data_IF_219315555451
#
_entry.id   IF_219315555451
#
_cell.length_a   1.000
_cell.length_b   1.000
_cell.length_c   1.000
_cell.angle_alpha   90.00
_cell.angle_beta   90.00
_cell.angle_gamma   90.00
#
_symmetry.space_group_name_H-M   'P 1'
#
loop_
_entity.id
_entity.type
_entity.pdbx_description
1 polymer ?
#
# COMPACT_ATOMS: atom_id res chain seq x y z
N UNK A 1 -22.90 -17.99 4.37
CA UNK A 1 -21.32 -18.64 4.13
C UNK A 1 -20.69 -18.99 5.58
N UNK A 2 -20.55 -20.67 5.38
CA UNK A 2 -20.16 -21.04 6.65
C UNK A 2 -18.69 -20.49 6.62
N UNK A 3 -18.48 -20.59 8.58
CA UNK A 3 -16.99 -19.69 8.63
C UNK A 3 -16.17 -21.12 8.07
N UNK A 4 -14.57 -20.61 7.85
CA UNK A 4 -13.61 -21.42 7.21
C UNK A 4 -13.64 -22.68 8.34
N UNK A 5 -13.40 -24.03 8.19
CA UNK A 5 -13.10 -24.96 9.36
C UNK A 5 -11.56 -25.00 10.48
N UNK A 6 -10.52 -23.96 9.28
CA UNK A 6 -9.14 -24.03 9.65
C UNK A 6 -8.76 -22.58 8.64
N UNK A 7 -8.09 -21.84 9.35
CA UNK A 7 -7.24 -20.42 8.41
C UNK A 7 -5.97 -20.94 9.03
N UNK A 8 -5.60 -19.95 8.14
CA UNK A 8 -3.78 -19.81 8.31
C UNK A 8 -3.15 -18.67 7.95
N UNK A 9 -3.00 -17.94 8.57
CA UNK A 9 -2.91 -16.54 8.52
C UNK A 9 -1.35 -16.48 7.99
N UNK A 10 -0.87 -15.38 7.60
CA UNK A 10 0.19 -14.75 6.86
C UNK A 10 1.43 -14.48 8.16
N UNK A 11 0.84 -14.30 9.49
CA UNK A 11 1.57 -13.45 10.41
C UNK A 11 1.96 -15.28 11.19
N UNK A 12 1.35 -16.46 11.14
CA UNK A 12 1.81 -17.56 11.26
C UNK A 12 2.81 -18.31 9.98
N UNK A 13 2.09 -17.97 8.76
CA UNK A 13 3.49 -18.57 8.18
C UNK A 13 4.77 -17.95 8.31
N UNK A 14 5.14 -16.50 8.68
CA UNK A 14 6.07 -15.77 8.81
C UNK A 14 6.62 -16.15 9.73
N UNK A 15 6.23 -16.30 11.10
CA UNK A 15 6.44 -17.19 12.31
C UNK A 15 6.93 -18.55 11.94
N UNK A 16 6.31 -19.36 11.35
CA UNK A 16 6.63 -21.09 11.21
C UNK A 16 7.51 -20.96 10.04
N UNK A 17 8.22 -19.54 9.33
CA UNK A 17 9.51 -19.42 8.51
C UNK A 17 8.94 -20.41 7.29
N UNK A 18 7.27 -20.68 7.03
CA UNK A 18 7.15 -21.01 5.53
C UNK A 18 6.73 -19.81 4.29
N UNK A 19 7.03 -18.39 4.71
CA UNK A 19 7.34 -17.07 4.05
C UNK A 19 8.25 -16.24 4.47
N UNK A 20 8.81 -15.29 3.87
CA UNK A 20 9.69 -14.18 4.31
C UNK A 20 8.42 -12.56 4.33
N UNK A 21 8.78 -12.35 5.34
CA UNK A 21 8.19 -10.92 6.08
C UNK A 21 8.25 -9.58 4.93
N UNK A 22 6.82 -8.95 4.83
CA UNK A 22 6.94 -7.59 3.44
C UNK A 22 7.13 -6.57 4.62
N UNK A 23 8.36 -5.69 3.88
CA UNK A 23 8.24 -3.62 4.74
C UNK A 23 7.75 -3.58 3.49
N UNK A 24 6.57 -2.23 3.98
CA UNK A 24 5.95 -1.77 2.64
C UNK A 24 6.22 0.00 3.01
N UNK A 25 6.46 0.31 1.81
CA UNK A 25 7.09 2.08 1.67
C UNK A 25 6.02 2.11 1.02
N UNK A 26 5.09 3.25 1.50
CA UNK A 26 4.29 4.40 0.27
C UNK A 26 4.93 5.78 0.18
N UNK A 27 4.72 5.72 -1.47
CA UNK A 27 5.68 6.56 -2.15
C UNK A 27 4.41 7.67 -3.00
N UNK A 28 3.47 7.37 -2.89
CA UNK A 28 2.20 7.50 -3.95
C UNK A 28 2.09 8.71 -3.41
N UNK A 29 1.62 9.81 -4.41
CA UNK A 29 1.49 10.98 -4.08
C UNK A 29 0.14 11.22 -3.61
N UNK A 30 -0.45 12.52 -3.55
CA UNK A 30 -1.55 12.64 -3.44
C UNK A 30 -2.76 12.68 -4.52
N UNK A 31 -2.49 13.24 -5.43
CA UNK A 31 -2.75 12.90 -7.27
C UNK A 31 -3.33 11.68 -7.62
N UNK A 32 -2.28 10.59 -6.83
CA UNK A 32 -2.37 9.41 -7.25
C UNK A 32 -3.11 8.52 -6.96
N UNK A 33 -3.47 8.81 -5.43
CA UNK A 33 -4.34 8.89 -4.42
C UNK A 33 -6.04 8.93 -5.17
N UNK A 34 -5.90 10.27 -5.24
CA UNK A 34 -7.35 11.41 -5.55
C UNK A 34 -7.51 11.82 -6.85
N UNK A 35 -6.66 11.87 -7.34
CA UNK A 35 -6.52 12.17 -8.95
C UNK A 35 -6.97 13.52 -9.26
N UNK A 36 -7.02 14.27 -10.19
CA UNK A 36 -6.65 15.44 -10.47
C UNK A 36 -8.21 16.10 -10.68
N UNK A 37 -8.83 17.22 -10.64
CA UNK A 37 -9.71 17.84 -10.64
C UNK A 37 -9.17 18.99 -11.68
N UNK A 38 -10.33 18.86 -12.45
CA UNK A 38 -9.45 20.01 -13.94
C UNK A 38 -9.57 21.12 -13.52
N UNK A 39 -10.31 21.76 -12.10
CA UNK A 39 -10.49 22.63 -11.90
C UNK A 39 -9.61 23.31 -10.93
N UNK A 40 -8.05 22.59 -10.81
CA UNK A 40 -7.26 22.90 -9.75
C UNK A 40 -5.91 23.06 -10.51
N UNK A 41 -6.10 22.73 -11.89
CA UNK A 41 -4.68 22.97 -12.58
C UNK A 41 -4.58 24.25 -13.28
N UNK A 42 -3.43 24.49 -13.24
CA UNK A 42 -2.64 25.75 -13.98
C UNK A 42 -3.07 25.67 -15.05
N UNK A 43 -3.10 27.14 -15.66
CA UNK A 43 -3.40 27.34 -16.85
C UNK A 43 -2.08 26.39 -18.25
N UNK A 44 -0.95 26.53 -17.41
CA UNK A 44 -0.24 25.79 -18.54
C UNK A 44 -0.36 24.16 -18.48
N UNK A 45 -0.95 23.67 -17.14
CA UNK A 45 -1.55 22.30 -17.45
C UNK A 45 -2.68 21.87 -18.28
N UNK A 46 -3.73 23.06 -17.78
CA UNK A 46 -5.29 22.51 -19.25
C UNK A 46 -4.89 22.74 -19.97
N UNK A 47 -3.51 23.42 -20.89
CA UNK A 47 -3.45 23.82 -22.34
C UNK A 47 -2.79 22.39 -22.69
N UNK A 48 -1.96 21.35 -21.74
CA UNK A 48 -1.25 20.50 -21.93
C UNK A 48 -2.42 19.07 -21.94
N UNK A 49 -3.37 18.83 -21.09
CA UNK A 49 -4.63 18.14 -21.00
C UNK A 49 -5.00 18.46 -21.92
N UNK A 50 -5.61 19.52 -22.46
CA UNK A 50 -6.31 19.62 -23.80
C UNK A 50 -6.00 19.55 -25.07
N UNK A 51 -5.05 19.17 -24.98
CA UNK A 51 -4.06 18.89 -26.48
C UNK A 51 -4.02 17.54 -26.59
N UNK A 52 -4.37 16.76 -25.64
CA UNK A 52 -3.94 14.89 -25.55
C UNK A 52 -5.63 14.93 -25.43
N UNK A 53 -6.73 15.55 -25.20
CA UNK A 53 -7.75 15.23 -25.26
C UNK A 53 -8.52 15.36 -26.70
N UNK A 54 -8.02 16.70 -27.31
CA UNK A 54 -8.20 16.72 -28.93
C UNK A 54 -7.95 15.37 -29.60
N UNK A 55 -6.80 14.96 -28.91
CA UNK A 55 -6.42 13.54 -29.87
C UNK A 55 -7.45 12.33 -29.93
N UNK A 56 -7.80 12.57 -28.23
CA UNK A 56 -8.73 11.67 -28.01
C UNK A 56 -10.11 11.69 -28.59
N UNK A 57 -10.54 12.52 -28.58
CA UNK A 57 -11.62 13.57 -29.37
C UNK A 57 -11.90 12.99 -31.03
N UNK A 58 -10.76 13.40 -31.83
CA UNK A 58 -10.45 12.75 -32.93
C UNK A 58 -10.44 11.03 -32.99
N UNK A 59 -9.80 10.46 -31.83
CA UNK A 59 -10.00 9.12 -32.30
C UNK A 59 -11.42 8.38 -31.73
N UNK A 60 -12.49 8.71 -30.66
CA UNK A 60 -13.52 8.36 -30.24
C UNK A 60 -14.74 9.36 -31.10
N UNK A 61 -14.19 9.87 -31.97
CA UNK A 61 -15.34 10.62 -32.89
C UNK A 61 -16.43 11.65 -32.67
N UNK A 62 -15.66 12.14 -31.00
CA UNK A 62 -16.88 13.56 -30.80
C UNK A 62 -16.45 14.94 -31.09
N UNK A 63 -17.85 15.75 -31.52
CA UNK A 63 -17.65 16.65 -32.39
C UNK A 63 -16.41 17.93 -31.41
N UNK A 64 -16.18 18.28 -32.78
CA UNK A 64 -14.75 19.33 -31.83
C UNK A 64 -15.12 20.81 -31.32
N UNK A 65 -16.92 20.69 -31.52
CA UNK A 65 -17.15 21.91 -30.45
C UNK A 65 -18.22 21.43 -29.13
N UNK A 66 -17.89 20.41 -29.09
CA UNK A 66 -18.19 19.60 -27.64
C UNK A 66 -16.88 19.78 -26.49
N UNK A 67 -16.90 20.79 -25.64
CA UNK A 67 -16.72 21.05 -24.57
C UNK A 67 -16.01 19.63 -23.80
N UNK A 68 -15.21 19.08 -23.66
CA UNK A 68 -14.49 17.92 -23.29
C UNK A 68 -13.65 18.35 -22.21
N UNK A 69 -14.09 18.83 -20.60
CA UNK A 69 -13.29 19.00 -19.96
C UNK A 69 -13.98 18.14 -18.82
N UNK A 70 -12.72 16.74 -18.04
CA UNK A 70 -13.29 15.95 -16.93
C UNK A 70 -12.22 16.62 -16.01
N UNK A 71 -12.42 15.97 -14.83
CA UNK A 71 -11.14 15.44 -13.96
C UNK A 71 -10.98 13.97 -14.35
N UNK A 72 -9.37 14.16 -13.69
CA UNK A 72 -8.62 12.61 -13.94
C UNK A 72 -8.68 11.78 -12.75
N UNK A 73 -9.54 10.86 -12.99
CA UNK A 73 -9.15 9.70 -11.99
C UNK A 73 -7.78 8.87 -11.88
N UNK A 74 -7.63 8.39 -10.80
CA UNK A 74 -6.40 8.17 -10.13
C UNK A 74 -5.74 7.16 -11.22
N UNK A 75 -6.78 6.54 -11.99
CA UNK A 75 -6.49 5.22 -12.54
C UNK A 75 -5.92 5.75 -14.06
N UNK A 76 -6.28 7.01 -14.51
CA UNK A 76 -6.04 7.65 -15.82
C UNK A 76 -4.67 8.18 -15.66
N UNK A 77 -4.42 8.65 -14.48
CA UNK A 77 -3.34 9.63 -13.90
C UNK A 77 -1.56 9.08 -15.12
N UNK A 78 -1.89 8.14 -15.13
CA UNK A 78 -0.46 7.54 -16.14
C UNK A 78 -0.63 7.71 -17.13
N UNK A 79 -1.71 7.79 -17.82
CA UNK A 79 -2.21 7.73 -19.34
C UNK A 79 -2.50 9.10 -19.63
N UNK A 80 -2.74 10.24 -19.13
CA UNK A 80 -2.57 11.69 -19.15
C UNK A 80 -1.35 12.31 -18.77
N UNK A 81 -0.83 11.87 -17.90
CA UNK A 81 0.15 12.94 -17.67
C UNK A 81 1.40 11.77 -17.05
N UNK A 82 2.17 11.57 -17.82
CA UNK A 82 3.33 10.97 -18.16
C UNK A 82 4.41 11.75 -17.52
N UNK A 83 4.98 11.88 -16.12
CA UNK A 83 6.05 12.51 -16.28
C UNK A 83 7.49 11.88 -15.61
N UNK A 84 8.22 11.67 -16.23
CA UNK A 84 9.44 11.36 -16.31
C UNK A 84 10.08 11.74 -14.90
N UNK A 85 10.32 12.77 -14.35
CA UNK A 85 10.66 13.04 -13.23
C UNK A 85 9.91 11.95 -12.23
N UNK A 86 9.36 11.44 -12.41
CA UNK A 86 8.34 10.29 -11.26
C UNK A 86 8.83 9.40 -11.43
N UNK A 87 9.04 8.50 -12.74
CA UNK A 87 9.47 7.43 -12.83
C UNK A 87 11.21 7.49 -12.54
N UNK A 88 12.03 8.69 -13.31
CA UNK A 88 13.06 9.01 -12.56
C UNK A 88 13.38 8.31 -11.01
N UNK A 89 12.54 9.33 -10.39
CA UNK A 89 12.61 9.37 -8.99
C UNK A 89 12.75 8.07 -8.18
N UNK A 90 11.24 6.97 -9.09
CA UNK A 90 10.91 5.68 -8.53
C UNK A 90 12.38 5.09 -8.55
N UNK A 91 13.19 4.86 -9.90
CA UNK A 91 13.90 4.04 -10.06
C UNK A 91 15.25 4.45 -9.20
N UNK A 92 15.34 5.74 -8.99
CA UNK A 92 16.52 6.04 -7.77
C UNK A 92 16.34 5.59 -6.81
N UNK A 93 14.82 5.88 -6.25
CA UNK A 93 14.52 5.55 -4.59
C UNK A 93 14.80 3.50 -4.70
N UNK A 94 14.06 3.21 -5.60
CA UNK A 94 14.40 1.39 -6.45
C UNK A 94 16.11 1.31 -5.81
N UNK A 95 16.86 2.21 -6.53
CA UNK A 95 18.41 1.69 -6.56
C UNK A 95 19.35 1.86 -4.96
N UNK A 96 18.83 2.97 -4.58
CA UNK A 96 19.50 4.02 -3.74
C UNK A 96 18.74 3.01 -2.49
N UNK A 97 17.52 2.51 -2.33
CA UNK A 97 17.26 1.97 -0.71
C UNK A 97 16.31 0.37 -1.36
N UNK A 98 16.60 0.12 -2.33
CA UNK A 98 15.95 -1.65 -2.16
C UNK A 98 17.34 -2.63 -1.65
N UNK A 99 16.44 -3.55 -1.04
CA UNK A 99 17.60 -4.57 -0.57
C UNK A 99 17.79 -4.80 -1.76
N UNK A 100 19.70 -5.11 -1.53
CA UNK A 100 21.04 -5.46 -2.13
C UNK A 100 21.49 -6.83 -1.64
N UNK A 101 21.99 -7.38 -2.80
CA UNK A 101 22.63 -8.70 -2.48
C UNK A 101 24.51 -8.13 -3.36
N UNK A 102 24.80 -9.03 -2.86
CA UNK A 102 26.68 -9.37 -3.30
C UNK A 102 27.41 -8.26 -2.59
N UNK A 103 27.06 -8.35 -0.86
CA UNK A 103 27.53 -7.58 -0.31
C UNK A 103 27.17 -5.62 -0.43
N UNK A 104 25.75 -5.56 -0.79
CA UNK A 104 25.57 -4.46 -0.91
C UNK A 104 25.66 -3.94 -2.33
N UNK A 105 26.15 -4.45 -3.48
CA UNK A 105 26.73 -3.88 -4.42
C UNK A 105 25.99 -3.55 -5.82
N UNK A 106 24.71 -4.84 -5.83
CA UNK A 106 24.19 -5.07 -6.82
C UNK A 106 22.46 -4.90 -5.88
N UNK A 107 21.47 -4.01 -6.70
CA UNK A 107 20.44 -4.43 -6.69
C UNK A 107 20.37 -5.79 -6.68
N UNK A 108 18.76 -5.90 -5.61
CA UNK A 108 18.60 -7.80 -5.29
C UNK A 108 17.72 -7.98 -6.29
N UNK A 109 17.11 -9.09 -6.87
CA UNK A 109 16.25 -9.49 -8.21
C UNK A 109 14.83 -8.79 -7.70
N UNK A 110 14.36 -7.77 -8.90
CA UNK A 110 13.19 -6.41 -8.37
C UNK A 110 12.29 -7.28 -9.60
N UNK A 111 10.68 -6.67 -9.31
CA UNK A 111 9.24 -6.59 -10.12
C UNK A 111 8.86 -5.14 -9.66
N UNK A 112 8.96 -4.64 -11.04
CA UNK A 112 8.04 -3.52 -11.44
C UNK A 112 7.06 -3.82 -12.04
N UNK A 113 5.63 -3.87 -11.43
CA UNK A 113 4.48 -3.51 -11.69
C UNK A 113 4.34 -2.57 -12.73
N UNK A 114 4.02 -2.34 -14.00
CA UNK A 114 3.53 -1.38 -14.63
C UNK A 114 1.79 -1.84 -14.84
N UNK A 115 1.27 -0.07 -15.39
CA UNK A 115 0.12 -0.46 -16.13
C UNK A 115 -0.41 -0.82 -17.32
N UNK A 116 0.56 -0.28 -18.28
CA UNK A 116 0.44 -0.97 -19.77
C UNK A 116 1.79 -1.23 -20.11
N UNK A 117 2.07 -1.92 -21.47
CA UNK A 117 2.69 -2.07 -22.33
C UNK A 117 3.56 -0.69 -22.60
N UNK A 118 3.07 0.23 -22.64
CA UNK A 118 3.81 2.00 -23.19
C UNK A 118 4.64 2.37 -21.51
N UNK A 119 3.87 2.26 -20.82
CA UNK A 119 4.24 2.78 -19.25
C UNK A 119 5.55 1.74 -18.91
N UNK A 120 5.53 -0.06 -19.01
CA UNK A 120 6.76 -0.54 -18.98
C UNK A 120 7.70 -0.53 -19.95
N UNK A 121 7.55 -0.12 -21.10
CA UNK A 121 8.45 0.41 -22.36
C UNK A 121 9.51 1.67 -21.99
N UNK A 122 8.33 2.66 -21.38
CA UNK A 122 9.16 3.68 -21.12
C UNK A 122 10.03 3.98 -19.71
N UNK A 123 9.50 3.13 -18.76
CA UNK A 123 10.04 3.09 -17.77
C UNK A 123 12.08 1.87 -17.84
N UNK A 124 11.81 1.08 -18.78
CA UNK A 124 12.97 0.41 -19.46
C UNK A 124 13.64 1.26 -20.33
N UNK A 125 13.28 2.39 -21.00
CA UNK A 125 13.96 3.12 -21.75
C UNK A 125 14.54 3.72 -20.44
N UNK A 126 13.69 4.54 -19.71
CA UNK A 126 14.43 5.34 -18.60
C UNK A 126 15.06 4.84 -18.09
N UNK A 127 15.25 3.67 -17.27
CA UNK A 127 16.54 3.03 -16.90
C UNK A 127 17.69 2.82 -17.22
N UNK A 128 17.45 2.78 -18.77
CA UNK A 128 18.72 2.71 -19.42
C UNK A 128 19.22 3.98 -19.95
N UNK A 129 18.51 5.23 -19.53
CA UNK A 129 18.94 6.65 -19.46
C UNK A 129 19.68 6.95 -18.73
N UNK A 130 19.13 6.61 -17.39
CA UNK A 130 19.61 7.41 -15.99
C UNK A 130 20.64 6.06 -15.92
N UNK A 131 20.70 5.17 -15.62
CA UNK A 131 21.80 4.07 -15.33
C UNK A 131 22.50 3.23 -16.78
N UNK A 132 23.13 4.11 -17.45
CA UNK A 132 23.55 2.98 -18.81
C UNK A 132 24.73 2.29 -18.33
N UNK A 133 25.48 2.32 -17.33
CA UNK A 133 26.12 1.29 -16.78
C UNK A 133 25.98 -0.11 -16.60
N UNK A 134 24.77 -0.20 -16.44
CA UNK A 134 24.39 -1.73 -16.55
C UNK A 134 24.32 -2.28 -17.30
N UNK A 135 23.92 -1.75 -18.49
CA UNK A 135 23.82 -2.26 -19.95
C UNK A 135 22.49 -2.90 -20.24
N UNK A 136 22.03 -3.19 -21.56
CA UNK A 136 20.42 -3.46 -21.71
C UNK A 136 19.76 -4.60 -21.02
N UNK A 137 20.36 -5.61 -20.48
CA UNK A 137 20.01 -7.16 -20.17
C UNK A 137 20.00 -7.00 -18.80
N UNK A 138 20.05 -5.67 -18.19
CA UNK A 138 19.82 -5.91 -16.57
C UNK A 138 18.39 -5.48 -15.90
N UNK A 139 17.72 -4.23 -16.78
CA UNK A 139 16.62 -4.18 -17.02
C UNK A 139 15.77 -4.44 -18.08
N UNK A 140 14.57 -4.85 -18.41
CA UNK A 140 14.13 -5.53 -19.12
C UNK A 140 12.30 -5.55 -19.08
N UNK A 141 11.68 -5.64 -20.69
CA UNK A 141 10.25 -5.97 -20.64
C UNK A 141 10.14 -7.08 -20.76
N UNK A 142 9.27 -7.68 -19.81
CA UNK A 142 8.30 -8.98 -19.91
C UNK A 142 7.03 -8.91 -19.66
N UNK A 143 6.52 -8.61 -21.19
CA UNK A 143 5.08 -9.17 -21.26
C UNK A 143 4.81 -9.88 -22.71
N UNK A 144 3.50 -10.31 -22.92
CA UNK A 144 3.23 -11.17 -23.66
C UNK A 144 3.69 -10.77 -25.23
N UNK A 145 3.26 -9.49 -25.68
CA UNK A 145 4.15 -8.85 -26.73
C UNK A 145 5.59 -8.90 -27.03
N UNK A 146 6.27 -9.35 -26.08
CA UNK A 146 7.98 -9.08 -26.10
C UNK A 146 8.58 -10.83 -26.79
N UNK A 147 8.97 -11.12 -28.03
CA UNK A 147 9.72 -11.73 -28.51
C UNK A 147 10.05 -12.83 -27.49
N UNK A 148 10.20 -13.76 -27.44
CA UNK A 148 11.10 -14.65 -26.21
C UNK A 148 10.71 -14.11 -24.89
N UNK A 149 9.31 -13.88 -24.84
CA UNK A 149 8.96 -13.26 -23.16
C UNK A 149 9.48 -14.70 -22.22
N UNK A 150 9.02 -16.19 -22.74
CA UNK A 150 9.13 -17.10 -21.89
C UNK A 150 10.49 -17.30 -21.54
N UNK A 151 11.30 -17.31 -22.45
CA UNK A 151 12.85 -17.44 -22.24
C UNK A 151 13.41 -16.51 -21.47
N UNK A 152 12.95 -15.00 -21.38
CA UNK A 152 13.06 -14.39 -20.07
C UNK A 152 12.79 -13.83 -19.11
N UNK A 153 11.20 -14.66 -18.91
CA UNK A 153 10.58 -15.52 -17.59
C UNK A 153 11.84 -16.53 -17.03
N UNK A 154 12.06 -17.26 -17.43
CA UNK A 154 13.16 -18.86 -17.42
C UNK A 154 14.25 -17.99 -16.61
N UNK A 155 14.91 -17.25 -17.07
CA UNK A 155 16.18 -17.00 -16.75
C UNK A 155 16.32 -15.85 -15.67
N UNK A 156 14.86 -15.42 -15.73
CA UNK A 156 14.58 -14.20 -14.35
C UNK A 156 14.42 -14.89 -13.50
N UNK A 157 13.57 -16.49 -13.56
CA UNK A 157 13.55 -16.91 -12.13
C UNK A 157 14.88 -18.13 -11.78
N UNK A 158 15.83 -18.53 -13.02
CA UNK A 158 17.33 -18.84 -12.45
C UNK A 158 17.92 -18.29 -11.52
N UNK A 159 18.95 -18.99 -10.65
CA UNK A 159 19.60 -18.32 -9.45
C UNK A 159 20.67 -17.78 -10.61
N UNK A 160 21.07 -16.63 -10.03
CA UNK A 160 21.90 -15.40 -10.42
C UNK A 160 21.21 -14.95 -12.24
N UNK A 161 20.35 -15.76 -12.65
CA UNK A 161 19.88 -15.17 -13.79
C UNK A 161 19.39 -14.06 -14.28
N UNK A 162 19.70 -13.35 -15.28
CA UNK A 162 19.19 -11.98 -16.34
C UNK A 162 17.78 -11.94 -16.60
N UNK A 163 16.85 -10.54 -16.47
CA UNK A 163 17.19 -9.46 -15.94
C UNK A 163 17.41 -9.20 -14.53
N UNK A 164 17.96 -8.12 -14.07
CA UNK A 164 18.11 -7.91 -12.16
C UNK A 164 16.72 -7.26 -11.69
N UNK A 165 16.44 -6.43 -12.98
CA UNK A 165 14.89 -5.59 -12.86
C UNK A 165 14.15 -6.11 -13.80
N UNK A 166 12.69 -6.91 -13.60
CA UNK A 166 11.75 -7.31 -14.33
C UNK A 166 10.72 -6.56 -14.52
N UNK A 167 10.55 -5.54 -15.46
CA UNK A 167 9.36 -4.67 -15.69
C UNK A 167 7.97 -5.41 -16.09
N UNK A 168 6.71 -5.64 -15.87
CA UNK A 168 6.18 -6.33 -16.05
C UNK A 168 4.63 -5.95 -15.81
N UNK A 169 4.14 -6.07 -17.10
CA UNK A 169 2.31 -5.47 -17.04
C UNK A 169 1.43 -6.80 -16.12
N UNK A 170 1.34 -8.07 -16.92
CA UNK A 170 0.38 -9.21 -15.73
C UNK A 170 0.96 -10.13 -16.40
N UNK A 171 2.29 -10.26 -17.07
CA UNK A 171 2.67 -11.59 -16.81
C UNK A 171 3.65 -12.10 -15.70
N UNK A 172 3.71 -11.86 -14.78
CA UNK A 172 5.00 -12.00 -13.50
C UNK A 172 3.67 -11.94 -12.22
N UNK A 173 2.65 -11.37 -12.34
CA UNK A 173 1.39 -11.57 -11.74
C UNK A 173 0.98 -12.66 -10.91
N UNK A 174 1.20 -13.86 -11.70
CA UNK A 174 0.69 -15.04 -11.70
C UNK A 174 1.67 -16.05 -11.79
N UNK A 175 1.43 -17.26 -11.38
CA UNK A 175 2.34 -18.87 -11.84
C UNK A 175 3.96 -18.44 -12.32
N UNK A 176 4.88 -17.49 -11.56
CA UNK A 176 6.30 -17.19 -11.63
C UNK A 176 6.75 -17.61 -10.07
N UNK A 177 7.91 -18.50 -10.17
CA UNK A 177 8.35 -18.97 -8.97
C UNK A 177 9.97 -18.43 -9.31
N UNK A 178 10.75 -17.63 -8.33
CA UNK A 178 11.21 -16.93 -8.59
C UNK A 178 12.24 -16.77 -7.26
N UNK A 179 12.83 -17.21 -6.17
CA UNK A 179 13.28 -16.96 -4.58
C UNK A 179 14.05 -16.18 -4.55
N UNK A 180 14.94 -15.64 -5.27
CA UNK A 180 15.69 -14.78 -5.39
C UNK A 180 14.98 -13.08 -5.47
N UNK A 181 13.78 -12.94 -5.63
CA UNK A 181 13.20 -11.54 -5.69
C UNK A 181 12.87 -11.12 -4.21
N UNK A 182 13.27 -9.66 -4.11
CA UNK A 182 13.39 -8.81 -2.36
C UNK A 182 12.99 -7.77 -2.84
N UNK A 183 12.54 -7.28 -4.04
CA UNK A 183 11.69 -5.87 -4.27
C UNK A 183 10.72 -5.82 -5.34
N UNK A 184 9.81 -5.35 -4.45
CA UNK A 184 8.42 -4.84 -5.48
C UNK A 184 8.30 -3.70 -6.21
N UNK A 185 8.04 -3.57 -7.00
CA UNK A 185 7.67 -1.89 -7.44
C UNK A 185 6.34 -2.19 -7.92
N UNK A 186 5.11 -1.24 -7.43
CA UNK A 186 3.96 -1.54 -7.57
C UNK A 186 3.73 0.05 -8.08
N UNK A 187 3.91 0.42 -9.67
CA UNK A 187 3.88 1.36 -10.27
C UNK A 187 2.20 1.09 -11.27
N UNK A 188 1.84 0.23 -10.61
CA UNK A 188 0.04 0.54 -11.29
C UNK A 188 -1.05 0.28 -9.85
N UNK A 189 -2.08 1.16 -10.32
CA UNK A 189 -3.08 1.06 -9.68
C UNK A 189 -3.89 -0.25 -9.63
N UNK A 190 -4.22 -0.95 -8.54
CA UNK A 190 -4.41 -2.95 -8.29
C UNK A 190 -6.25 -2.48 -7.48
N UNK A 191 -6.83 -2.79 -8.03
CA UNK A 191 -8.68 -3.03 -7.73
C UNK A 191 -8.89 -4.33 -6.97
N UNK A 192 -7.99 -5.38 -7.37
CA UNK A 192 -8.14 -6.94 -7.17
C UNK A 192 -7.84 -7.23 -5.29
N UNK A 193 -8.06 -7.35 -4.45
CA UNK A 193 -7.82 -7.49 -3.64
C UNK A 193 -6.67 -9.07 -3.47
N UNK A 194 -7.26 -10.03 -4.50
CA UNK A 194 -6.57 -11.63 -4.83
C UNK A 194 -5.54 -11.18 -5.52
N UNK A 195 -5.71 -10.45 -6.55
CA UNK A 195 -4.35 -9.88 -7.71
C UNK A 195 -3.67 -9.15 -6.71
N UNK A 196 -3.54 -8.19 -5.90
CA UNK A 196 -2.83 -7.33 -4.94
C UNK A 196 -1.87 -8.69 -4.15
N UNK A 197 -2.76 -9.66 -4.03
CA UNK A 197 -2.14 -10.49 -2.58
C UNK A 197 -1.33 -11.59 -3.77
N UNK A 198 -1.70 -12.10 -4.79
CA UNK A 198 -0.60 -12.59 -5.66
C UNK A 198 0.64 -12.26 -6.48
N UNK A 199 0.62 -10.44 -6.42
CA UNK A 199 1.81 -9.98 -6.69
C UNK A 199 2.50 -9.72 -5.45
N UNK A 200 1.93 -9.22 -4.25
CA UNK A 200 2.86 -9.48 -2.93
C UNK A 200 3.66 -10.90 -2.86
N UNK A 201 2.62 -11.58 -2.97
CA UNK A 201 3.11 -12.93 -3.17
C UNK A 201 4.13 -13.44 -4.22
N UNK A 202 4.85 -13.11 -5.15
CA UNK A 202 6.21 -12.71 -5.60
C UNK A 202 7.34 -12.88 -4.77
N UNK A 203 7.23 -12.19 -3.69
CA UNK A 203 8.21 -11.95 -2.77
C UNK A 203 8.37 -12.68 -1.72
N UNK A 204 7.31 -13.53 -1.81
CA UNK A 204 7.28 -13.96 0.07
C UNK A 204 8.32 -15.62 -0.06
N UNK A 205 8.93 -16.08 -1.19
CA UNK A 205 9.76 -17.56 -1.21
C UNK A 205 11.10 -16.95 -0.39
N UNK A 206 10.83 -17.73 0.40
CA UNK A 206 12.83 -18.88 0.65
C UNK A 206 13.37 -18.77 0.28
N UNK A 207 14.93 -17.93 0.11
CA UNK A 207 15.76 -18.22 -0.64
C UNK A 207 17.03 -18.46 0.36
N UNK A 208 17.76 -19.54 -0.11
CA UNK A 208 18.90 -19.88 1.19
C UNK A 208 20.07 -18.88 0.40
N UNK A 209 21.15 -18.79 1.23
CA UNK A 209 22.17 -18.33 1.06
C UNK A 209 22.31 -16.84 0.08
N UNK A 210 20.84 -16.21 0.05
CA UNK A 210 20.92 -14.69 -1.16
C UNK A 210 22.07 -13.55 -0.87
N UNK A 211 22.07 -13.82 0.66
CA UNK A 211 23.33 -12.49 1.06
C UNK A 211 24.14 -13.36 0.89
N UNK A 212 25.03 -14.28 0.48
CA UNK A 212 26.14 -14.71 0.99
C UNK A 212 25.76 -15.60 2.06
N UNK A 213 26.86 -16.01 2.58
CA UNK A 213 26.08 -16.84 4.23
C UNK A 213 24.57 -16.84 4.99
N UNK A 214 24.08 -15.74 4.30
CA UNK A 214 22.93 -15.25 5.33
C UNK A 214 21.74 -15.71 4.33
N UNK A 215 20.60 -16.31 4.76
CA UNK A 215 19.44 -16.48 4.06
C UNK A 215 18.57 -14.92 3.81
N UNK A 216 17.59 -15.15 2.75
CA UNK A 216 16.76 -14.45 2.41
C UNK A 216 15.70 -14.28 4.19
N UNK A 217 15.52 -13.12 4.70
CA UNK A 217 14.61 -12.88 5.85
C UNK A 217 13.06 -11.72 6.05
N UNK A 218 13.46 -11.14 4.52
CA UNK A 218 12.42 -9.92 4.20
C UNK A 218 12.07 -10.07 2.97
N UNK A 219 11.18 -8.87 2.26
CA UNK A 219 11.26 -8.07 1.20
C UNK A 219 10.86 -7.10 0.82
N UNK A 220 10.84 -6.24 0.03
CA UNK A 220 10.50 -4.81 0.14
C UNK A 220 9.48 -4.52 -1.05
N UNK A 221 8.55 -3.60 -0.49
CA UNK A 221 7.04 -3.10 -1.35
C UNK A 221 7.70 -1.68 -1.65
N UNK A 222 7.61 -1.19 -2.64
CA UNK A 222 7.61 0.43 -2.82
C UNK A 222 5.84 0.48 -3.75
N UNK A 223 5.40 1.24 -2.88
CA UNK A 223 4.20 1.17 -3.81
C UNK A 223 3.69 3.02 -3.91
N UNK A 224 4.01 3.12 -5.36
CA UNK A 224 3.64 4.65 -5.68
C UNK A 224 2.31 5.27 -6.06
N UNK A 225 1.08 3.82 -6.06
CA UNK A 225 -0.10 4.32 -6.43
C UNK A 225 -1.41 4.20 -5.37
N UNK A 226 -0.65 3.86 -3.98
CA UNK A 226 -1.55 3.84 -2.81
C UNK A 226 -2.10 2.86 -2.32
N UNK A 227 -1.70 1.57 -2.92
CA UNK A 227 -2.68 0.21 -3.05
C UNK A 227 -2.41 -0.46 -1.62
N UNK A 228 -1.15 0.03 -0.74
CA UNK A 228 -0.46 -0.47 0.59
C UNK A 228 -1.73 0.03 1.51
N UNK A 229 -2.17 1.79 1.11
CA UNK A 229 -2.82 2.58 1.95
C UNK A 229 -4.19 1.57 1.40
N UNK A 230 -4.81 1.57 0.10
CA UNK A 230 -5.98 1.26 -0.44
C UNK A 230 -6.21 -0.45 0.61
N UNK A 231 -5.71 -1.18 0.51
CA UNK A 231 -5.83 -2.43 0.86
C UNK A 231 -5.51 -2.53 2.49
N UNK A 232 -4.78 -1.98 2.96
CA UNK A 232 -4.64 -1.51 4.56
C UNK A 232 -5.97 -1.43 5.32
N UNK A 233 -6.76 -0.40 4.25
CA UNK A 233 -8.11 -0.27 5.17
C UNK A 233 -9.07 -1.15 4.64
N UNK A 234 -8.92 -2.39 4.14
CA UNK A 234 -9.54 -3.08 3.62
C UNK A 234 -9.42 -4.65 4.16
N UNK A 235 -7.97 -4.43 4.90
CA UNK A 235 -7.44 -5.24 5.81
C UNK A 235 -6.92 -4.87 6.58
N UNK A 236 -7.45 -5.12 7.67
CA UNK A 236 -6.80 -5.33 9.37
C UNK A 236 -6.28 -6.20 9.82
N UNK A 237 -4.55 -5.97 10.40
CA UNK A 237 -3.59 -6.59 10.37
C UNK A 237 -4.04 -8.01 11.46
N UNK A 238 -4.12 -9.00 10.52
CA UNK A 238 -4.22 -10.63 10.90
C UNK A 238 -5.88 -11.19 11.24
N UNK A 239 -6.54 -10.90 10.55
CA UNK A 239 -8.14 -11.21 10.64
C UNK A 239 -8.68 -10.86 8.80
N UNK A 240 -8.38 -11.75 8.37
CA UNK A 240 -8.98 -11.63 6.99
C UNK A 240 -10.70 -10.90 6.96
N UNK A 241 -10.52 -10.18 6.19
CA UNK A 241 -12.13 -9.04 5.96
C UNK A 241 -13.18 -8.91 6.87
N UNK A 242 -12.81 -8.42 8.33
CA UNK A 242 -13.65 -7.70 8.86
C UNK A 242 -13.52 -6.35 8.74
N UNK A 243 -14.55 -5.72 7.49
CA UNK A 243 -15.06 -4.25 7.56
C UNK A 243 -14.69 -3.76 8.87
N UNK A 244 -14.08 -2.86 9.26
CA UNK A 244 -13.84 -2.33 10.55
C UNK A 244 -16.08 -1.69 10.92
N UNK A 245 -16.46 -2.10 12.14
CA UNK A 245 -17.98 -1.77 12.15
C UNK A 245 -17.99 -0.07 12.29
N UNK A 246 -19.25 0.77 11.64
CA UNK A 246 -19.04 1.75 12.00
C UNK A 246 -18.30 2.40 13.36
N UNK A 247 -18.87 1.68 14.46
CA UNK A 247 -19.11 2.20 15.52
C UNK A 247 -17.56 1.85 16.14
N UNK A 248 -16.91 0.47 15.77
CA UNK A 248 -14.92 0.65 15.76
C UNK A 248 -14.60 2.01 14.81
N UNK A 249 -15.06 2.63 14.03
CA UNK A 249 -13.76 3.68 13.28
C UNK A 249 -14.50 4.88 13.95
N UNK A 250 -15.82 4.99 14.56
CA UNK A 250 -16.13 6.37 15.53
C UNK A 250 -15.48 6.20 16.58
N UNK A 251 -15.03 4.64 17.41
CA UNK A 251 -14.36 5.08 18.48
C UNK A 251 -12.84 5.39 18.11
N UNK A 252 -12.35 4.81 16.88
CA UNK A 252 -10.86 5.28 16.82
C UNK A 252 -10.54 6.81 16.41
N UNK A 253 -11.38 7.29 15.66
CA UNK A 253 -11.43 8.49 15.33
C UNK A 253 -11.86 9.37 16.52
N UNK A 254 -12.50 9.03 17.39
CA UNK A 254 -12.79 9.85 18.48
C UNK A 254 -11.29 9.69 19.38
N UNK A 255 -10.71 8.20 19.77
CA UNK A 255 -9.55 8.54 20.26
C UNK A 255 -8.07 9.53 20.10
N UNK A 256 -8.47 9.64 18.63
CA UNK A 256 -6.98 10.38 17.58
C UNK A 256 -7.40 11.71 18.48
N UNK A 257 -9.24 12.42 18.36
CA UNK A 257 -9.50 13.45 18.56
C UNK A 257 -9.10 13.57 19.91
N UNK A 258 -9.44 12.97 21.02
CA UNK A 258 -8.65 13.11 22.43
C UNK A 258 -7.59 13.33 22.28
N UNK A 259 -6.52 12.79 21.88
CA UNK A 259 -5.24 12.70 22.03
C UNK A 259 -5.01 14.18 21.59
N UNK A 260 -4.83 15.11 19.85
CA UNK A 260 -4.60 15.94 19.56
C UNK A 260 -5.82 17.37 20.25
N UNK A 261 -6.92 16.97 20.96
CA UNK A 261 -7.12 17.93 21.94
C UNK A 261 -6.96 18.23 23.14
N UNK A 262 -5.87 17.10 23.86
CA UNK A 262 -5.18 17.33 24.57
C UNK A 262 -4.34 18.47 24.82
N UNK A 263 -3.58 18.85 23.68
CA UNK A 263 -2.72 19.83 23.22
C UNK A 263 -2.89 21.25 24.00
N UNK A 264 -1.80 21.83 24.72
CA UNK A 264 -1.96 23.15 25.77
C UNK A 264 -2.57 24.38 24.85
N UNK A 265 -2.84 24.58 23.42
CA UNK A 265 -3.46 25.33 22.88
C UNK A 265 -4.64 25.25 22.42
N UNK A 266 -5.54 23.69 22.25
CA UNK A 266 -6.60 23.42 22.37
C UNK A 266 -7.36 23.32 23.98
N UNK A 267 -6.70 23.20 25.08
CA UNK A 267 -7.16 23.35 26.43
C UNK A 267 -7.49 24.81 26.96
N UNK A 268 -6.91 26.23 26.11
CA UNK A 268 -6.95 27.50 26.84
C UNK A 268 -8.78 28.04 25.86
N UNK A 269 -9.10 27.22 24.95
CA UNK A 269 -10.39 27.33 24.66
C UNK A 269 -11.71 26.53 25.52
N UNK A 270 -12.38 27.10 25.80
CA UNK A 270 -13.71 26.32 26.59
C UNK A 270 -14.24 25.61 25.99
N UNK A 271 -14.76 25.99 24.42
CA UNK A 271 -15.33 24.95 23.69
C UNK A 271 -14.79 23.46 23.17
N UNK A 272 -13.53 23.61 22.85
CA UNK A 272 -12.58 22.84 23.04
C UNK A 272 -12.48 21.69 24.18
N UNK A 273 -12.29 22.48 25.37
CA UNK A 273 -11.60 21.91 26.51
C UNK A 273 -12.78 21.00 26.70
N UNK A 274 -14.09 21.69 26.52
CA UNK A 274 -15.13 20.86 26.74
C UNK A 274 -16.20 19.58 25.81
N UNK A 275 -15.39 19.85 24.77
CA UNK A 275 -15.18 18.68 23.63
C UNK A 275 -14.54 17.80 24.31
N UNK A 276 -13.24 17.99 24.83
CA UNK A 276 -12.15 16.93 24.80
C UNK A 276 -12.55 16.08 25.90
N UNK A 277 -13.48 16.82 27.13
CA UNK A 277 -14.02 16.20 28.30
C UNK A 277 -15.45 15.46 28.17
N UNK A 278 -15.91 15.72 26.97
CA UNK A 278 -17.15 14.64 26.56
C UNK A 278 -16.66 13.41 25.69
N UNK A 279 -15.13 13.98 24.82
CA UNK A 279 -15.04 12.72 24.02
C UNK A 279 -14.40 11.44 24.79
N UNK A 280 -13.37 12.08 26.18
CA UNK A 280 -12.70 10.90 26.64
C UNK A 280 -14.04 10.40 27.52
N UNK A 281 -15.10 10.97 28.33
CA UNK A 281 -15.90 10.04 29.19
C UNK A 281 -16.49 9.66 28.19
N UNK A 282 -16.77 9.46 27.06
CA UNK A 282 -17.72 9.05 25.88
C UNK A 282 -17.01 7.78 25.34
N UNK A 283 -15.88 7.73 25.05
CA UNK A 283 -14.98 6.68 24.77
C UNK A 283 -14.62 5.61 26.19
N UNK A 284 -14.63 6.20 27.42
CA UNK A 284 -13.94 5.14 28.21
C UNK A 284 -15.89 5.05 29.14
N UNK A 285 -16.62 5.38 29.07
CA UNK A 285 -18.26 4.60 28.74
C UNK A 285 -18.28 3.31 28.24
N UNK A 286 -17.86 3.58 26.72
CA UNK A 286 -17.96 2.25 26.09
C UNK A 286 -16.94 0.66 26.29
N UNK A 287 -15.88 1.53 27.05
CA UNK A 287 -14.59 0.41 27.59
C UNK A 287 -15.63 0.00 28.91
N UNK A 288 -15.93 0.47 29.54
CA UNK A 288 -16.50 -0.02 30.90
C UNK A 288 -17.81 -1.22 30.11
N UNK A 289 -18.78 -0.87 29.64
CA UNK A 289 -19.93 -1.43 29.01
C UNK A 289 -19.53 -2.33 28.31
N UNK A 290 -18.12 -2.89 28.07
CA UNK A 290 -18.23 -4.03 27.60
C UNK A 290 -18.38 -5.13 28.41
N UNK A 291 -19.10 -6.55 27.68
CA UNK A 291 -19.61 -7.62 28.24
C UNK A 291 -18.29 -8.37 28.56
N UNK A 292 -17.65 -8.99 29.96
CA UNK A 292 -16.84 -9.36 29.79
C UNK A 292 -17.35 -11.13 30.11
N UNK A 293 -18.49 -11.49 30.04
CA UNK A 293 -19.17 -12.99 29.49
C UNK A 293 -18.31 -13.07 28.05
N UNK A 294 -17.83 -12.19 27.30
CA UNK A 294 -17.90 -12.38 25.62
C UNK A 294 -16.16 -12.58 26.02
N UNK A 295 -16.24 -13.64 25.01
CA UNK A 295 -14.49 -14.96 24.54
C UNK A 295 -13.66 -13.42 24.38
N UNK A 296 -13.82 -12.78 23.69
CA UNK A 296 -12.80 -11.34 22.68
C UNK A 296 -12.63 -10.41 24.06
N UNK A 297 -13.68 -10.45 24.97
CA UNK A 297 -13.20 -9.28 25.44
C UNK A 297 -12.36 -9.86 26.51
N UNK A 298 -12.74 -11.52 27.18
CA UNK A 298 -11.42 -11.82 28.34
C UNK A 298 -10.25 -12.07 27.47
N UNK A 299 -10.25 -12.49 26.19
CA UNK A 299 -8.70 -12.22 25.66
C UNK A 299 -7.88 -11.17 26.23
N UNK A 300 -8.41 -10.38 25.78
CA UNK A 300 -8.19 -8.71 25.86
C UNK A 300 -8.37 -7.76 27.30
N UNK A 301 -8.45 -8.57 28.11
CA UNK A 301 -8.97 -8.05 29.59
C UNK A 301 -7.77 -7.17 30.37
N UNK A 302 -6.43 -7.59 30.00
CA UNK A 302 -5.60 -6.88 30.68
C UNK A 302 -5.98 -4.92 30.02
N UNK A 303 -6.17 -5.15 28.66
CA UNK A 303 -6.07 -4.02 28.19
C UNK A 303 -7.97 -3.50 28.44
N UNK A 304 -8.89 -4.04 29.15
CA UNK A 304 -10.10 -3.70 28.96
C UNK A 304 -9.65 -3.16 30.51
N UNK A 305 -9.48 -3.58 31.60
CA UNK A 305 -9.29 -3.49 33.07
C UNK A 305 -8.30 -2.04 32.77
N UNK A 306 -7.54 -1.61 32.37
CA UNK A 306 -6.80 -0.62 32.36
C UNK A 306 -7.56 0.51 31.59
N UNK A 307 -7.94 0.45 30.76
CA UNK A 307 -8.92 1.35 29.99
C UNK A 307 -10.18 1.71 30.74
N UNK A 308 -10.53 0.79 31.60
CA UNK A 308 -11.85 1.11 32.51
C UNK A 308 -11.42 2.50 33.79
N UNK A 309 -10.31 2.50 33.99
CA UNK A 309 -9.81 2.76 34.99
C UNK A 309 -9.52 4.63 34.53
N UNK A 310 -10.13 5.51 35.62
CA UNK A 310 -10.00 6.51 35.30
C UNK A 310 -8.63 7.49 34.91
N UNK A 311 -8.02 6.84 35.49
CA UNK A 311 -6.30 7.48 35.25
C UNK A 311 -5.78 7.08 34.28
N UNK A 312 -6.44 6.08 33.48
CA UNK A 312 -5.97 6.00 32.03
C UNK A 312 -6.01 7.39 30.71
N UNK A 313 -6.87 8.11 31.36
CA UNK A 313 -7.74 8.68 30.58
C UNK A 313 -7.01 10.18 30.95
N UNK A 314 -6.53 10.45 32.13
CA UNK A 314 -5.86 12.01 32.40
C UNK A 314 -4.60 12.07 31.20
N UNK A 315 -3.96 11.35 30.82
CA UNK A 315 -2.79 11.86 29.78
C UNK A 315 -2.88 10.70 28.61
N UNK A 316 -3.61 11.43 27.85
CA UNK A 316 -3.47 9.83 26.34
C UNK A 316 -1.85 10.26 25.67
N UNK A 317 -1.06 8.92 25.40
CA UNK A 317 -0.18 8.77 24.80
C UNK A 317 -0.43 8.43 23.25
N UNK A 318 0.33 8.59 22.45
CA UNK A 318 0.36 8.20 21.10
C UNK A 318 0.00 6.25 21.37
N UNK A 319 0.45 5.86 21.91
CA UNK A 319 0.56 4.39 22.30
C UNK A 319 -0.99 3.53 23.07
N UNK A 320 -0.90 4.62 23.84
CA UNK A 320 -2.35 4.30 24.48
C UNK A 320 -3.59 4.47 23.29
N UNK A 321 -3.36 5.43 22.31
CA UNK A 321 -4.29 5.59 21.31
C UNK A 321 -4.22 4.11 20.40
N UNK A 322 -3.16 4.66 20.01
CA UNK A 322 -2.99 2.56 18.92
C UNK A 322 -3.77 1.97 19.74
N UNK A 323 -3.10 1.75 21.13
CA UNK A 323 -3.96 0.31 21.75
C UNK A 323 -5.62 0.54 21.47
N UNK A 324 -6.11 1.30 22.42
CA UNK A 324 -7.48 1.90 22.18
C UNK A 324 -7.87 1.57 20.62
N UNK A 325 -7.08 1.85 19.25
CA UNK A 325 -7.44 1.66 18.22
C UNK A 325 -7.82 0.25 17.54
N UNK A 326 -6.41 -0.73 18.14
CA UNK A 326 -6.22 -2.08 17.84
C UNK A 326 -6.71 -2.75 18.89
N UNK A 327 -6.89 -2.78 19.95
CA UNK A 327 -7.48 -3.77 21.02
C UNK A 327 -8.34 -3.47 21.04
N UNK A 328 -8.68 -2.32 21.61
CA UNK A 328 -10.04 -1.95 22.32
C UNK A 328 -11.42 -2.31 21.47
N UNK A 329 -10.75 -0.93 20.07
CA UNK A 329 -12.09 -0.66 19.48
C UNK A 329 -12.90 -1.81 18.94
N UNK A 330 -12.39 -2.62 18.47
CA UNK A 330 -12.62 -4.05 17.94
C UNK A 330 -13.65 -4.86 18.52
N UNK A 331 -13.72 -4.20 20.40
CA UNK A 331 -14.57 -4.96 21.12
C UNK A 331 -15.75 -4.23 21.02
N UNK A 332 -15.97 -2.64 20.49
CA UNK A 332 -17.15 -2.06 20.28
C UNK A 332 -18.25 -2.40 19.63
N UNK A 333 -19.48 -3.21 20.00
CA UNK A 333 -19.78 -3.49 19.27
C UNK A 333 -21.37 -2.51 19.37
N UNK A 334 -21.55 -1.85 17.89
CA UNK A 334 -23.06 -1.04 18.07
C UNK A 334 -23.79 -1.09 18.40
N UNK A 335 -24.48 -0.84 19.59
CA UNK A 335 -25.86 -1.06 20.16
C UNK A 335 -27.26 -0.84 18.85
N UNK A 336 -27.32 -1.65 17.91
CA UNK A 336 -28.22 -1.56 16.75
C UNK A 336 -29.72 -1.37 17.79
N UNK A 337 -29.54 0.35 18.16
CA UNK A 337 -31.17 1.48 18.70
C UNK A 337 -30.20 2.66 18.40
N UNK A 338 -30.92 3.62 17.49
CA UNK A 338 -31.14 4.46 16.92
C UNK A 338 -30.40 5.05 15.63
#
# INVERSE_FOLDING_TARGET
>A
LEEPNFEYTWKEAVEEKHIVDAHGFDYSTKFMKEGIKYADLSKKEKEQLESLWEYEKLKNGIPEDQEYHRDINPEEINKYLVNYDTIDKMLRVLMEKGLKVNNGETIGKTIIFASDHNMASLIVERFRKVYPEFGPDFCQLIDYSVKNALNIVQNFCASGGMPQIAVSVDMLDTGVDAPEVVNLVFYKRVKSWIKFTQMKGRGVRLCKNLYGDMDKDCFYIFDWCGNLDYFSQQTDDGNERRQKSISERIFGVRAEIALELQHPSFQQDEKAKALHDKTKKWLREQVVNLNDARIAVREKMQSVVRFRAEESWENLITADVFELKTVIAPLIIGSDKE
#
